data_IF_138894634943
#
_entry.id   IF_138894634943
#
_cell.length_a   1.000
_cell.length_b   1.000
_cell.length_c   1.000
_cell.angle_alpha   90.00
_cell.angle_beta   90.00
_cell.angle_gamma   90.00
#
_symmetry.space_group_name_H-M   'P 1'
#
loop_
_entity.id
_entity.type
_entity.pdbx_description
1 polymer ?
#
# COMPACT_ATOMS: atom_id res chain seq x y z
N UNK A 1 7.73 -0.98 3.52
CA UNK A 1 7.08 -2.14 4.84
C UNK A 1 6.97 -3.34 3.78
N UNK A 2 7.51 -4.57 3.58
CA UNK A 2 6.80 -5.55 3.25
C UNK A 2 5.65 -6.70 3.28
N UNK A 3 4.79 -6.02 4.53
CA UNK A 3 4.10 -6.23 5.12
C UNK A 3 4.42 -7.12 6.69
N UNK A 4 3.64 -8.15 6.90
CA UNK A 4 4.00 -8.44 8.45
C UNK A 4 4.28 -9.95 8.07
N UNK A 5 3.71 -10.52 7.13
CA UNK A 5 3.58 -12.11 6.57
C UNK A 5 4.86 -12.74 5.26
N UNK A 6 5.37 -11.44 5.06
CA UNK A 6 6.76 -11.45 4.14
C UNK A 6 7.73 -12.74 4.99
N UNK A 7 7.98 -13.73 4.33
CA UNK A 7 9.64 -14.42 5.54
C UNK A 7 10.40 -13.89 4.82
N UNK A 8 10.84 -13.76 3.41
CA UNK A 8 12.27 -13.56 2.92
C UNK A 8 12.17 -11.81 2.30
N UNK A 9 11.90 -11.31 3.24
CA UNK A 9 12.21 -9.61 2.86
C UNK A 9 13.34 -9.02 2.64
N UNK A 10 14.30 -10.09 2.33
CA UNK A 10 15.86 -9.01 2.10
C UNK A 10 15.96 -8.73 0.51
N UNK A 11 15.29 -9.25 -0.35
CA UNK A 11 15.70 -8.36 -1.74
C UNK A 11 15.09 -7.48 -1.71
N UNK A 12 13.40 -7.18 -0.64
CA UNK A 12 12.71 -6.15 -0.91
C UNK A 12 13.77 -5.09 -0.18
N UNK A 13 14.25 -5.25 0.64
CA UNK A 13 15.05 -4.30 1.73
C UNK A 13 16.36 -3.78 0.90
N UNK A 14 17.06 -4.66 0.48
CA UNK A 14 18.27 -4.09 -0.67
C UNK A 14 18.06 -3.12 -1.69
N UNK A 15 16.73 -3.98 -2.33
CA UNK A 15 16.40 -2.82 -3.45
C UNK A 15 15.92 -1.55 -2.81
N UNK A 16 15.14 -1.19 -2.36
CA UNK A 16 14.87 -0.37 -1.46
C UNK A 16 16.07 0.36 -1.02
N UNK A 17 16.85 0.15 0.06
CA UNK A 17 17.84 0.57 0.15
C UNK A 17 19.10 1.40 -0.99
N UNK A 18 19.05 0.66 -1.85
CA UNK A 18 19.85 0.94 -3.00
C UNK A 18 19.07 1.99 -3.76
N UNK A 19 17.90 1.57 -4.10
CA UNK A 19 16.98 3.21 -4.38
C UNK A 19 17.10 4.60 -3.77
N UNK A 20 17.08 4.30 -2.46
CA UNK A 20 17.07 5.74 -1.67
C UNK A 20 18.75 6.03 -2.00
N UNK A 21 19.30 5.45 -1.52
CA UNK A 21 20.80 6.30 -2.00
C UNK A 21 21.28 6.60 -3.52
N UNK A 22 20.62 5.75 -4.10
CA UNK A 22 20.78 6.74 -6.21
C UNK A 22 19.80 8.26 -5.83
N UNK A 23 18.71 8.05 -5.09
CA UNK A 23 18.40 8.75 -5.03
C UNK A 23 18.55 9.92 -4.14
N UNK A 24 19.36 10.03 -3.54
CA UNK A 24 20.11 10.83 -2.58
C UNK A 24 18.35 11.09 -1.64
N UNK A 25 17.88 10.43 -0.65
CA UNK A 25 16.79 9.85 -0.09
C UNK A 25 16.95 9.68 1.15
N UNK A 26 16.24 9.62 1.92
CA UNK A 26 15.93 9.44 3.17
C UNK A 26 14.71 8.28 3.31
N UNK A 27 14.92 7.29 4.52
CA UNK A 27 13.95 6.18 4.70
C UNK A 27 13.79 5.49 6.04
N UNK A 28 12.52 5.56 6.01
CA UNK A 28 12.04 4.15 7.19
C UNK A 28 11.77 2.70 6.62
N UNK A 29 12.68 2.26 7.35
CA UNK A 29 12.26 0.62 7.24
C UNK A 29 11.46 -0.07 8.26
N UNK A 30 10.22 -0.84 8.12
CA UNK A 30 9.38 -1.45 9.06
C UNK A 30 9.38 -2.62 8.39
N UNK A 31 10.14 -3.43 9.79
CA UNK A 31 9.92 -5.06 10.07
C UNK A 31 9.90 -5.31 11.57
N UNK A 32 9.46 -6.62 12.00
CA UNK A 32 10.08 -6.94 13.42
C UNK A 32 11.29 -7.63 13.25
N UNK A 33 11.64 -8.50 11.94
CA UNK A 33 13.09 -9.41 11.66
C UNK A 33 13.76 -8.89 11.19
N UNK A 34 15.05 -7.83 12.09
CA UNK A 34 16.27 -7.21 11.52
C UNK A 34 16.67 -8.10 10.42
N UNK A 35 16.93 -9.56 11.00
CA UNK A 35 17.65 -9.93 10.03
C UNK A 35 17.65 -10.12 8.23
N UNK A 36 16.32 -9.95 7.88
CA UNK A 36 16.34 -9.46 6.75
C UNK A 36 16.44 -7.81 6.38
N UNK A 37 17.10 -7.48 7.18
CA UNK A 37 17.59 -5.97 7.02
C UNK A 37 19.34 -5.95 6.40
N UNK A 38 19.79 -5.82 5.08
CA UNK A 38 21.03 -4.91 5.33
C UNK A 38 21.37 -4.42 5.79
N UNK A 39 22.94 -4.20 5.99
CA UNK A 39 23.67 -2.66 6.51
C UNK A 39 23.70 -1.80 5.81
N UNK A 40 22.56 -0.96 7.10
CA UNK A 40 21.96 0.24 6.66
C UNK A 40 23.01 1.26 6.57
N UNK A 41 22.83 2.38 5.63
CA UNK A 41 23.81 4.23 5.68
C UNK A 41 22.38 5.17 6.63
N UNK A 42 22.76 5.75 7.31
CA UNK A 42 22.46 6.66 8.38
C UNK A 42 21.04 7.73 7.99
N UNK A 43 21.23 7.31 6.85
CA UNK A 43 19.68 8.18 5.93
C UNK A 43 18.68 7.14 6.01
N UNK A 44 18.68 5.83 6.51
CA UNK A 44 17.56 4.67 6.81
C UNK A 44 17.55 4.53 7.81
N UNK A 45 16.68 4.54 8.79
CA UNK A 45 16.07 4.20 9.93
C UNK A 45 15.85 3.19 9.43
N UNK A 46 15.79 1.70 10.23
CA UNK A 46 15.05 0.73 10.79
C UNK A 46 14.47 0.69 12.05
N UNK A 47 12.97 0.42 12.14
CA UNK A 47 11.70 0.44 13.27
C UNK A 47 11.34 -1.12 12.90
N UNK A 48 10.61 -1.57 14.12
CA UNK A 48 10.06 -2.68 14.11
C UNK A 48 8.71 -2.20 13.90
N UNK A 49 8.39 -1.02 14.49
CA UNK A 49 7.06 -0.56 13.81
C UNK A 49 6.70 0.86 14.35
N UNK A 50 6.55 1.23 13.53
CA UNK A 50 5.47 3.22 13.92
C UNK A 50 4.11 2.63 13.19
N UNK A 51 3.70 3.73 13.92
CA UNK A 51 1.65 4.22 13.65
C UNK A 51 2.15 4.59 12.23
N UNK A 52 1.31 3.85 11.50
CA UNK A 52 1.44 4.35 9.91
C UNK A 52 0.45 5.79 9.74
N UNK A 53 -0.68 6.06 10.35
CA UNK A 53 -1.27 7.39 10.36
C UNK A 53 -0.93 8.27 10.61
N UNK A 54 0.63 8.64 12.05
CA UNK A 54 1.22 9.17 11.85
C UNK A 54 2.20 9.57 11.54
N UNK A 55 3.06 8.93 10.65
CA UNK A 55 3.87 8.43 9.87
C UNK A 55 3.66 9.00 8.27
N UNK A 56 3.07 8.20 7.80
CA UNK A 56 2.36 8.80 6.18
C UNK A 56 2.15 10.34 5.55
N UNK A 57 1.79 10.96 6.62
CA UNK A 57 1.29 12.43 6.28
C UNK A 57 2.92 13.05 6.33
N UNK A 58 3.66 12.41 7.25
CA UNK A 58 4.93 13.13 6.77
C UNK A 58 6.20 12.38 5.18
N UNK A 59 5.40 11.16 4.82
CA UNK A 59 6.02 11.27 3.86
C UNK A 59 6.13 11.25 2.60
N UNK A 60 6.84 11.14 1.47
CA UNK A 60 6.82 11.48 0.28
C UNK A 60 6.16 11.06 -0.39
N UNK A 61 6.50 9.02 -0.34
CA UNK A 61 5.55 8.08 -1.06
C UNK A 61 5.99 7.03 0.07
N UNK A 62 5.28 5.85 -0.38
CA UNK A 62 5.09 4.62 0.48
C UNK A 62 5.26 3.33 -0.69
N UNK A 63 6.53 2.80 0.37
CA UNK A 63 7.28 1.37 -0.71
C UNK A 63 6.33 0.32 0.13
N UNK A 64 5.44 -0.86 -0.74
CA UNK A 64 4.14 -1.93 0.06
C UNK A 64 4.25 -2.87 -0.66
N UNK A 65 3.66 -3.75 -0.14
CA UNK A 65 3.34 -4.98 -0.64
C UNK A 65 1.69 -4.98 -1.24
N UNK A 66 1.41 -3.87 -1.34
CA UNK A 66 -0.22 -3.88 -1.80
C UNK A 66 -1.32 -4.44 -0.61
N UNK A 67 -0.88 -4.73 0.11
CA UNK A 67 -1.98 -4.85 1.29
C UNK A 67 -3.18 -3.97 1.66
N UNK A 68 -4.36 -4.59 1.07
CA UNK A 68 -5.89 -3.00 1.64
C UNK A 68 -5.47 -2.13 2.65
N UNK A 69 -5.17 -2.81 3.33
CA UNK A 69 -5.36 -1.78 4.84
C UNK A 69 -4.02 -0.66 4.42
N UNK A 70 -2.62 -1.02 4.54
CA UNK A 70 -1.50 0.29 3.92
C UNK A 70 -1.86 0.88 2.78
N UNK A 71 -2.56 0.45 1.71
CA UNK A 71 -3.08 0.92 0.33
C UNK A 71 -4.12 2.03 1.22
N UNK A 72 -5.06 1.65 1.86
CA UNK A 72 -5.90 3.11 2.58
C UNK A 72 -5.53 4.02 3.27
N UNK A 73 -4.59 3.49 4.24
CA UNK A 73 -3.60 4.47 4.86
C UNK A 73 -2.98 5.77 3.99
N UNK A 74 -2.01 5.10 2.91
CA UNK A 74 -1.58 5.71 1.69
C UNK A 74 -2.51 6.58 1.22
N UNK A 75 -3.90 6.37 1.25
CA UNK A 75 -4.45 7.31 0.18
C UNK A 75 -4.93 8.60 1.36
N UNK A 76 -5.03 7.99 2.91
CA UNK A 76 -5.69 8.92 3.54
C UNK A 76 -4.87 9.76 3.80
N UNK A 77 -3.06 9.63 3.65
CA UNK A 77 -2.23 10.18 3.63
C UNK A 77 -2.23 11.25 2.57
N UNK A 78 -2.77 10.66 1.01
CA UNK A 78 -2.66 11.53 0.33
C UNK A 78 -1.35 11.48 -0.24
N UNK A 79 -0.46 10.13 -0.51
CA UNK A 79 0.16 10.23 -0.92
C UNK A 79 1.00 9.12 -1.86
N UNK A 80 1.48 9.20 -3.10
CA UNK A 80 1.85 7.98 -4.30
C UNK A 80 2.52 6.74 -3.01
N UNK A 81 2.25 5.63 -4.31
CA UNK A 81 2.75 4.13 -4.08
C UNK A 81 3.11 3.58 -4.45
N UNK A 82 4.59 3.04 -4.66
CA UNK A 82 5.07 1.82 -5.32
C UNK A 82 4.52 0.51 -4.83
N UNK A 83 3.58 -0.63 -5.19
CA UNK A 83 3.15 -1.41 -4.57
C UNK A 83 4.21 -2.59 -5.34
N UNK A 84 4.78 -3.81 -4.65
CA UNK A 84 5.59 -4.53 -5.18
C UNK A 84 4.76 -6.31 -4.60
N UNK A 85 3.53 -6.66 -4.95
CA UNK A 85 2.80 -7.45 -4.96
C UNK A 85 3.50 -8.82 -4.92
N UNK A 86 3.30 -9.99 -4.41
CA UNK A 86 3.91 -11.39 -3.79
C UNK A 86 3.28 -12.25 -3.27
N UNK A 87 1.59 -11.57 -3.07
CA UNK A 87 0.55 -12.86 -2.76
C UNK A 87 -0.82 -12.27 -3.03
N UNK A 88 -1.74 -13.43 -3.07
CA UNK A 88 -3.09 -12.93 -2.43
C UNK A 88 -3.63 -12.12 -2.95
N UNK A 89 -4.68 -10.97 -2.64
CA UNK A 89 -5.52 -9.98 -3.21
C UNK A 89 -4.41 -8.88 -3.66
N UNK A 90 -3.11 -8.52 -3.52
CA UNK A 90 -2.59 -7.49 -3.50
C UNK A 90 -2.18 -7.33 -5.26
N UNK A 91 -1.85 -8.40 -5.91
CA UNK A 91 -1.60 -8.46 -6.93
C UNK A 91 -3.36 -7.42 -7.83
N UNK A 92 -4.04 -7.49 -7.41
CA UNK A 92 -5.74 -6.49 -7.61
C UNK A 92 -5.39 -5.46 -6.93
N UNK A 93 -5.11 -5.32 -5.71
CA UNK A 93 -4.82 -4.07 -5.20
C UNK A 93 -4.11 -3.09 -6.06
N UNK A 94 -2.97 -3.52 -6.36
CA UNK A 94 -1.59 -3.16 -6.74
C UNK A 94 -2.41 -2.49 -8.29
N UNK A 95 -2.65 -3.30 -8.93
CA UNK A 95 -3.76 -2.81 -10.51
C UNK A 95 -4.88 -2.20 -10.20
N UNK A 96 -5.05 -2.07 -9.37
CA UNK A 96 -6.23 -0.35 -8.52
C UNK A 96 -5.49 0.81 -8.44
N UNK A 97 -4.79 0.59 -7.74
CA UNK A 97 -3.74 1.54 -7.30
C UNK A 97 -3.02 2.53 -8.57
N UNK A 98 -2.71 1.31 -10.02
CA UNK A 98 -2.31 1.84 -10.91
C UNK A 98 -3.62 2.80 -11.51
N UNK A 99 -4.20 2.34 -11.63
CA UNK A 99 -6.00 2.50 -12.67
C UNK A 99 -6.57 4.03 -12.25
N UNK A 100 -6.01 4.26 -10.88
CA UNK A 100 -6.07 5.43 -10.01
C UNK A 100 -5.45 6.87 -10.03
N UNK A 101 -4.33 5.99 -11.19
CA UNK A 101 -3.16 7.15 -10.84
C UNK A 101 -2.92 7.52 -9.85
N UNK A 102 -2.45 6.90 -8.83
CA UNK A 102 -1.65 7.40 -7.42
C UNK A 102 -1.04 6.27 -6.76
N UNK A 103 -0.46 5.71 -7.96
CA UNK A 103 1.24 4.91 -8.05
C UNK A 103 1.06 3.81 -8.93
N UNK A 104 2.33 2.88 -8.55
CA UNK A 104 2.81 1.88 -9.65
C UNK A 104 3.04 0.76 -9.09
N UNK A 105 2.46 -0.23 -9.97
CA UNK A 105 2.81 -1.58 -9.83
C UNK A 105 4.07 -2.03 -9.81
N UNK A 106 4.80 -2.95 -9.69
CA UNK A 106 6.53 -3.55 -9.93
C UNK A 106 6.56 -4.63 -9.16
N UNK A 107 6.02 -5.80 -10.53
CA UNK A 107 6.26 -7.52 -9.64
C UNK A 107 7.60 -7.48 -9.47
N UNK A 108 7.68 -8.37 -8.45
CA UNK A 108 8.70 -8.98 -8.21
C UNK A 108 9.40 -10.34 -8.20
N UNK A 109 10.38 -10.39 -8.80
CA UNK A 109 12.04 -9.61 -8.18
C UNK A 109 11.87 -8.48 -9.11
N UNK A 110 11.95 -7.46 -8.64
CA UNK A 110 12.27 -6.31 -9.53
C UNK A 110 13.91 -6.15 -9.56
N UNK A 111 14.19 -5.80 -10.60
CA UNK A 111 15.48 -5.35 -10.97
C UNK A 111 15.96 -3.80 -9.82
N UNK A 112 16.88 -4.00 -9.57
CA UNK A 112 16.91 -2.28 -8.68
C UNK A 112 17.03 -1.07 -9.31
N UNK A 113 17.05 -1.24 -10.67
CA UNK A 113 17.02 0.00 -12.05
C UNK A 113 15.41 0.51 -11.94
N UNK A 114 14.79 -0.51 -11.93
CA UNK A 114 13.51 -0.39 -12.08
C UNK A 114 12.68 0.29 -10.45
N UNK A 115 13.12 -0.29 -9.47
CA UNK A 115 12.43 0.30 -8.15
C UNK A 115 12.68 1.50 -8.50
N UNK A 116 14.07 2.22 -8.59
CA UNK A 116 14.69 3.30 -8.16
C UNK A 116 13.56 4.08 -9.85
N UNK A 117 13.44 4.03 -10.89
CA UNK A 117 13.18 4.79 -11.63
C UNK A 117 11.34 4.76 -11.20
N UNK A 118 10.93 3.50 -10.85
CA UNK A 118 9.43 3.79 -10.49
C UNK A 118 9.33 5.06 -9.29
N UNK A 119 10.37 4.73 -8.40
CA UNK A 119 10.27 5.86 -6.92
C UNK A 119 10.24 6.89 -7.34
N UNK A 120 11.68 7.22 -8.52
CA UNK A 120 12.07 8.52 -8.98
C UNK A 120 10.73 8.90 -9.79
N UNK A 121 9.86 8.23 -10.66
CA UNK A 121 8.72 8.95 -11.09
C UNK A 121 7.56 9.45 -10.02
N UNK A 122 7.43 8.56 -9.54
CA UNK A 122 6.16 8.82 -8.21
C UNK A 122 6.60 10.38 -7.49
N UNK A 123 8.15 10.26 -7.44
CA UNK A 123 8.30 11.68 -6.41
C UNK A 123 8.62 12.34 -7.24
N UNK A 124 8.63 13.07 -8.42
CA UNK A 124 8.65 13.82 -9.45
C UNK A 124 7.52 14.57 -10.00
N UNK A 125 6.59 13.61 -10.06
CA UNK A 125 5.36 13.16 -11.26
C UNK A 125 4.62 14.34 -9.95
N UNK A 126 4.16 15.33 -10.73
CA UNK A 126 2.98 16.39 -10.37
C UNK A 126 1.48 15.88 -10.32
N UNK A 127 1.23 15.22 -11.51
CA UNK A 127 0.02 14.89 -11.82
C UNK A 127 -0.74 13.73 -10.62
N UNK A 128 0.15 12.95 -10.37
CA UNK A 128 0.67 11.50 -9.65
C UNK A 128 -0.02 12.29 -8.06
N UNK A 129 0.80 13.29 -7.85
CA UNK A 129 0.73 14.30 -6.30
C UNK A 129 -0.45 14.82 -6.35
N UNK A 130 -1.58 15.37 -6.81
CA UNK A 130 -2.42 15.75 -7.79
C UNK A 130 -3.50 15.12 -7.38
N UNK A 131 -3.49 13.85 -7.51
CA UNK A 131 -4.18 12.93 -8.17
C UNK A 131 -4.12 12.25 -6.76
N UNK A 132 -3.18 11.74 -5.38
CA UNK A 132 -2.95 11.12 -4.68
C UNK A 132 -4.01 12.39 -3.80
N UNK A 133 -3.84 13.71 -3.56
CA UNK A 133 -4.54 14.48 -3.11
C UNK A 133 -6.09 14.90 -3.04
N UNK A 134 -6.16 14.66 -4.48
CA UNK A 134 -7.95 14.51 -4.82
C UNK A 134 -8.67 13.37 -3.88
N UNK A 135 -7.93 12.50 -4.40
CA UNK A 135 -8.26 11.06 -3.80
C UNK A 135 -8.66 11.39 -2.24
N UNK A 136 -7.46 11.64 -1.20
CA UNK A 136 -7.35 12.05 -0.25
C UNK A 136 -8.55 12.82 0.31
N UNK A 137 -9.10 14.36 -0.30
CA UNK A 137 -10.15 14.77 -0.07
C UNK A 137 -11.38 14.06 0.04
N UNK A 138 -11.58 13.58 -1.18
CA UNK A 138 -12.70 11.92 -0.85
C UNK A 138 -12.58 10.98 -0.50
N UNK A 139 -11.56 10.84 0.68
CA UNK A 139 -12.18 10.05 1.66
C UNK A 139 -12.73 10.15 3.15
N UNK A 140 -13.67 9.34 3.37
CA UNK A 140 -14.06 9.09 4.34
C UNK A 140 -13.39 9.12 5.54
N UNK A 141 -13.48 9.55 6.61
CA UNK A 141 -12.58 8.90 8.13
C UNK A 141 -12.95 7.53 8.50
N UNK A 142 -11.96 7.24 8.77
CA UNK A 142 -12.15 5.64 9.41
C UNK A 142 -13.93 5.24 10.34
N UNK A 143 -14.11 6.45 11.01
CA UNK A 143 -15.30 6.18 12.09
C UNK A 143 -16.54 6.26 10.57
N UNK A 144 -16.48 7.53 10.39
CA UNK A 144 -17.64 7.59 9.11
C UNK A 144 -17.41 6.16 7.95
N UNK A 145 -16.86 5.58 7.58
CA UNK A 145 -16.38 4.40 7.16
C UNK A 145 -17.09 3.21 7.57
N UNK A 146 -16.66 2.86 9.04
CA UNK A 146 -17.06 1.82 9.65
C UNK A 146 -18.89 2.22 10.14
N UNK A 147 -18.94 3.42 10.18
CA UNK A 147 -20.65 3.52 10.42
C UNK A 147 -21.58 3.23 8.91
N UNK A 148 -20.66 3.54 7.66
CA UNK A 148 -21.35 2.81 6.95
C UNK A 148 -21.46 1.45 6.54
N UNK A 149 -20.09 0.91 7.14
CA UNK A 149 -20.46 -0.09 7.11
C UNK A 149 -21.66 -1.39 7.96
N UNK A 150 -21.34 -0.64 9.14
CA UNK A 150 -22.71 -1.14 9.78
C UNK A 150 -23.93 -1.46 9.24
N UNK A 151 -24.50 0.03 8.52
CA UNK A 151 -25.51 0.04 7.93
C UNK A 151 -25.62 -0.56 6.59
N UNK A 152 -24.70 -1.31 6.35
CA UNK A 152 -25.29 -2.14 4.69
C UNK A 152 -25.19 -3.68 5.54
N UNK A 153 -24.62 -3.88 6.45
CA UNK A 153 -24.76 -4.71 7.13
C UNK A 153 -26.16 -5.49 7.99
N UNK A 154 -26.35 -4.16 8.32
CA UNK A 154 -27.96 -4.10 9.06
C UNK A 154 -28.78 -4.08 7.47
N UNK A 155 -29.34 -3.47 7.36
CA UNK A 155 -29.68 -3.75 5.38
C UNK A 155 -29.76 -4.85 4.99
N UNK A 156 -28.33 -5.61 4.73
CA UNK A 156 -28.26 -6.90 4.34
C UNK A 156 -28.84 -7.60 5.26
N UNK A 157 -29.04 -8.28 6.25
CA UNK A 157 -29.78 -9.03 7.44
C UNK A 157 -31.52 -8.16 7.38
N UNK A 158 -31.55 -7.60 7.07
CA UNK A 158 -33.14 -7.47 7.07
C UNK A 158 -33.47 -7.81 5.57
N UNK A 159 -32.71 -7.98 4.50
CA UNK A 159 -33.14 -8.34 2.98
C UNK A 159 -34.06 -10.04 3.55
N UNK A 160 -35.15 -9.99 2.81
CA UNK A 160 -35.94 -11.66 3.39
C UNK A 160 -34.63 -12.98 1.99
N UNK A 161 -34.46 -13.26 2.76
CA UNK A 161 -33.45 -14.54 1.95
C UNK A 161 -34.74 -15.30 0.90
N UNK A 162 -34.19 -14.80 -0.27
CA UNK A 162 -35.05 -15.21 -1.17
C UNK A 162 -34.91 -16.89 -1.43
N UNK A 163 -35.93 -17.40 -0.73
CA UNK A 163 -36.07 -19.01 -0.74
C UNK A 163 -36.10 -19.49 -2.49
N UNK A 164 -35.50 -19.10 -3.29
CA UNK A 164 -35.22 -19.52 -4.59
C UNK A 164 -35.24 -21.34 -4.53
N UNK A 165 -35.98 -21.92 -4.10
CA UNK A 165 -35.77 -23.15 -3.69
C UNK A 165 -37.63 -23.56 -4.08
N UNK A 166 -38.05 -23.49 -5.35
CA UNK A 166 -39.16 -24.31 -5.94
C UNK A 166 -39.22 -23.84 -7.47
N UNK A 167 -38.65 -25.11 -8.22
CA UNK A 167 -39.02 -25.67 -9.60
C UNK A 167 -37.95 -26.78 -9.58
N UNK A 168 -37.84 -27.82 -9.45
CA UNK A 168 -37.68 -29.18 -10.34
C UNK A 168 -38.24 -30.02 -9.31
N UNK A 169 -39.86 -30.24 -9.94
CA UNK A 169 -40.68 -31.10 -9.50
C UNK A 169 -41.46 -30.97 -11.00
N UNK A 170 -40.94 -32.09 -11.96
CA UNK A 170 -41.94 -32.12 -13.05
C UNK A 170 -41.26 -33.15 -13.93
#
# INVERSE_FOLDING_TARGET
TPGSTMLEGQGFFRGAAKALRKLGRRGIFLTKDPAQVPPLPEEILLRPYVPMSALLPRSAALVHHGGIGTTALAFAAGIPQLATPFAHDQFDNATRLERLGCGLRLDAPAEDAALSEALQHLLEDEQVAATCKDLQARMDSGAVACAKAVDFVEAAAQRPLDNGAQAHAG
#
